data_IF_893270622058
#
_entry.id   IF_893270622058
#
_cell.length_a   1.000
_cell.length_b   1.000
_cell.length_c   1.000
_cell.angle_alpha   90.00
_cell.angle_beta   90.00
_cell.angle_gamma   90.00
#
_symmetry.space_group_name_H-M   'P 1'
#
loop_
_entity.id
_entity.type
_entity.pdbx_description
1 polymer ?
#
# COMPACT_ATOMS: atom_id res chain seq x y z
N UNK A 1 18.91 -12.40 -46.75
CA UNK A 1 17.75 -13.07 -45.80
C UNK A 1 18.74 -13.32 -43.99
N UNK A 2 19.88 -13.74 -44.48
CA UNK A 2 20.70 -13.68 -43.10
C UNK A 2 20.36 -12.54 -42.35
N UNK A 3 20.90 -11.37 -42.96
CA UNK A 3 20.40 -10.24 -42.57
C UNK A 3 19.39 -9.63 -41.40
N UNK A 4 18.51 -10.23 -42.59
CA UNK A 4 17.12 -9.75 -42.08
C UNK A 4 16.56 -10.57 -40.40
N UNK A 5 17.49 -11.79 -40.87
CA UNK A 5 16.94 -13.02 -39.57
C UNK A 5 17.75 -12.67 -38.61
N UNK A 6 18.71 -11.63 -38.29
CA UNK A 6 19.60 -11.59 -37.38
C UNK A 6 19.26 -10.22 -36.80
N UNK A 7 18.81 -9.52 -37.64
CA UNK A 7 18.48 -8.10 -37.28
C UNK A 7 17.00 -8.02 -36.65
N UNK A 8 16.31 -8.87 -37.02
CA UNK A 8 15.10 -9.67 -35.98
C UNK A 8 15.40 -10.00 -34.40
N UNK A 9 16.22 -11.10 -34.92
CA UNK A 9 16.69 -11.29 -33.32
C UNK A 9 17.44 -10.62 -32.73
N UNK A 10 18.17 -9.92 -32.58
CA UNK A 10 19.15 -8.53 -32.50
C UNK A 10 18.04 -7.48 -31.75
N UNK A 11 16.57 -7.03 -33.12
CA UNK A 11 15.62 -6.24 -32.12
C UNK A 11 14.72 -6.86 -31.33
N UNK A 12 14.92 -8.09 -31.15
CA UNK A 12 13.63 -8.86 -30.35
C UNK A 12 14.66 -8.80 -28.67
N UNK A 13 15.65 -8.88 -29.06
CA UNK A 13 16.46 -9.28 -27.91
C UNK A 13 16.81 -7.81 -26.72
N UNK A 14 16.95 -6.68 -28.11
CA UNK A 14 17.11 -5.41 -27.36
C UNK A 14 15.55 -4.80 -27.03
N UNK A 15 14.34 -5.30 -27.79
CA UNK A 15 13.55 -4.55 -26.76
C UNK A 15 12.65 -6.02 -25.55
N UNK A 16 13.12 -7.02 -25.51
CA UNK A 16 13.19 -7.54 -24.42
C UNK A 16 13.17 -7.01 -22.99
N UNK A 17 14.01 -6.65 -22.55
CA UNK A 17 14.80 -5.82 -21.46
C UNK A 17 13.66 -4.76 -21.32
N UNK A 18 13.52 -4.08 -22.31
CA UNK A 18 12.60 -2.83 -22.13
C UNK A 18 10.89 -2.96 -21.84
N UNK A 19 10.38 -4.24 -22.59
CA UNK A 19 9.44 -5.03 -22.12
C UNK A 19 9.30 -5.64 -20.37
N UNK A 20 10.39 -5.82 -20.08
CA UNK A 20 10.10 -6.67 -18.67
C UNK A 20 10.24 -5.69 -17.58
N UNK A 21 11.39 -4.47 -18.08
CA UNK A 21 10.92 -3.14 -16.74
C UNK A 21 9.50 -2.42 -17.29
N UNK A 22 9.33 -2.89 -18.60
CA UNK A 22 7.60 -2.39 -18.10
C UNK A 22 6.31 -3.22 -17.17
N UNK A 23 6.82 -4.33 -18.10
CA UNK A 23 5.92 -5.32 -17.09
C UNK A 23 5.90 -4.82 -15.44
N UNK A 24 7.49 -4.69 -15.08
CA UNK A 24 7.66 -4.63 -13.70
C UNK A 24 7.36 -3.32 -12.79
N UNK A 25 7.34 -2.35 -13.68
CA UNK A 25 6.80 -0.95 -13.42
C UNK A 25 4.77 -0.97 -13.19
N UNK A 26 4.56 -1.78 -14.18
CA UNK A 26 3.09 -1.72 -14.09
C UNK A 26 2.54 -2.93 -13.25
N UNK A 27 3.12 -3.70 -12.53
CA UNK A 27 3.39 -4.53 -11.27
C UNK A 27 3.65 -3.90 -10.31
N UNK A 28 4.09 -3.09 -9.98
CA UNK A 28 4.85 -1.86 -8.86
C UNK A 28 3.81 -1.22 -8.49
N UNK A 29 2.93 -0.51 -9.42
CA UNK A 29 1.86 0.42 -9.17
C UNK A 29 0.65 -0.22 -9.21
N UNK A 30 0.53 -1.94 -9.48
CA UNK A 30 -0.70 -2.45 -8.77
C UNK A 30 -0.48 -2.74 -7.53
N UNK A 31 0.57 -3.28 -7.13
CA UNK A 31 1.15 -3.01 -5.73
C UNK A 31 1.07 -1.90 -4.63
N UNK A 32 1.15 -0.84 -5.65
CA UNK A 32 1.04 0.48 -4.44
C UNK A 32 -0.41 0.83 -4.67
N UNK A 33 -0.88 0.39 -5.54
CA UNK A 33 -2.37 0.86 -5.61
C UNK A 33 -3.46 -0.39 -4.35
N UNK A 34 -2.80 -1.68 -4.29
CA UNK A 34 -3.22 -2.20 -3.64
C UNK A 34 -2.89 -2.06 -1.76
N UNK A 35 -1.89 -1.12 -1.73
CA UNK A 35 -1.19 -0.99 -0.27
C UNK A 35 -2.03 0.22 -0.12
N UNK A 36 -2.16 1.01 -0.98
CA UNK A 36 -3.17 2.41 -0.75
C UNK A 36 -4.56 2.47 -0.70
N UNK A 37 -5.04 0.75 -1.04
CA UNK A 37 -6.57 -0.41 -0.39
C UNK A 37 -6.39 -0.42 1.00
N UNK A 38 -5.40 -1.13 1.01
CA UNK A 38 -5.58 -1.78 1.87
C UNK A 38 -5.23 -0.77 3.07
N UNK A 39 -4.07 0.15 2.96
CA UNK A 39 -4.14 1.34 4.31
C UNK A 39 -5.16 2.01 3.97
N UNK A 40 -6.09 2.35 3.37
CA UNK A 40 -7.44 2.59 3.36
C UNK A 40 -8.18 2.16 4.51
N UNK A 41 -8.25 0.93 3.93
CA UNK A 41 -9.36 0.18 5.31
C UNK A 41 -8.93 -0.07 5.95
N UNK A 42 -7.61 -0.14 6.37
CA UNK A 42 -7.18 -0.54 7.69
C UNK A 42 -7.68 0.69 8.27
N UNK A 43 -7.18 1.81 8.14
CA UNK A 43 -7.15 3.36 8.52
C UNK A 43 -8.43 3.50 8.92
N UNK A 44 -9.45 3.25 8.49
CA UNK A 44 -11.06 3.14 8.47
C UNK A 44 -11.42 2.02 9.73
N UNK A 45 -10.80 0.75 9.38
CA UNK A 45 -10.94 -0.43 10.71
C UNK A 45 -10.57 0.34 12.09
N UNK A 46 -9.01 0.64 11.81
CA UNK A 46 -8.98 1.43 13.52
C UNK A 46 -9.35 2.77 13.93
N UNK A 47 -9.66 3.48 13.19
CA UNK A 47 -10.27 4.57 13.60
C UNK A 47 -11.73 4.13 13.92
N UNK A 48 -12.75 3.17 13.37
CA UNK A 48 -14.09 2.63 14.03
C UNK A 48 -13.70 2.00 15.14
N UNK A 49 -12.93 1.05 15.04
CA UNK A 49 -12.33 0.67 16.95
C UNK A 49 -12.00 1.43 17.94
N UNK A 50 -11.06 2.52 16.93
CA UNK A 50 -10.71 3.36 18.33
C UNK A 50 -11.98 3.82 18.73
N UNK A 51 -12.86 4.41 18.16
CA UNK A 51 -13.98 5.39 18.51
C UNK A 51 -14.85 4.55 19.53
N UNK A 52 -15.15 3.34 19.12
CA UNK A 52 -16.07 2.47 20.05
C UNK A 52 -15.45 1.98 21.59
N UNK A 53 -14.03 1.43 21.45
CA UNK A 53 -13.22 1.05 22.03
C UNK A 53 -11.54 1.54 22.28
N UNK A 54 -11.72 2.65 23.17
CA UNK A 54 -10.42 3.26 23.31
C UNK A 54 -8.90 1.99 23.14
N UNK A 55 -8.21 2.22 22.89
CA UNK A 55 -7.01 0.89 23.26
C UNK A 55 -7.07 0.17 22.08
N UNK A 56 -8.13 -0.69 21.06
CA UNK A 56 -8.21 -1.75 20.43
C UNK A 56 -8.14 -0.91 18.52
N UNK A 57 -7.84 0.76 18.59
CA UNK A 57 -7.44 0.57 17.25
C UNK A 57 -6.61 0.17 16.46
N UNK A 58 -5.44 0.05 16.98
CA UNK A 58 -3.77 -0.37 16.25
C UNK A 58 -4.26 -1.93 16.29
N UNK A 59 -4.62 -2.93 16.76
CA UNK A 59 -4.97 -4.44 16.87
C UNK A 59 -5.68 -4.31 15.48
N UNK A 60 -7.19 -3.77 15.36
CA UNK A 60 -8.09 -3.83 14.28
C UNK A 60 -7.93 -3.59 13.18
N UNK A 61 -6.41 -2.52 13.21
CA UNK A 61 -5.96 -1.69 11.86
C UNK A 61 -4.65 -2.99 11.40
N UNK A 62 -4.28 -3.35 12.05
CA UNK A 62 -3.49 -4.12 12.00
C UNK A 62 -3.93 -5.50 11.12
N UNK A 63 -5.06 -6.13 11.49
CA UNK A 63 -5.66 -7.16 11.07
C UNK A 63 -6.85 -6.91 10.09
N UNK A 64 -7.10 -5.37 9.37
CA UNK A 64 -7.55 -5.65 8.23
C UNK A 64 -6.84 -5.47 7.00
N UNK A 65 -5.19 -5.44 7.45
CA UNK A 65 -4.37 -4.83 6.01
C UNK A 65 -3.55 -6.49 6.41
N UNK A 66 -3.32 -6.80 4.65
CA UNK A 66 -2.30 -7.97 4.42
C UNK A 66 -1.24 -8.05 5.33
N UNK A 67 -0.59 -9.14 6.34
CA UNK A 67 0.68 -8.96 6.60
C UNK A 67 1.53 -8.44 6.22
N UNK A 68 2.08 -9.16 4.93
CA UNK A 68 3.05 -8.61 4.02
C UNK A 68 3.10 -7.44 3.91
N UNK A 69 2.64 -6.63 4.02
CA UNK A 69 2.26 -5.04 3.70
C UNK A 69 3.02 -4.51 5.30
N UNK A 70 2.97 -5.30 5.99
CA UNK A 70 3.80 -4.73 7.39
C UNK A 70 3.27 -3.29 7.53
N UNK A 71 1.83 -3.56 8.29
CA UNK A 71 1.21 -2.58 8.92
C UNK A 71 1.63 -1.73 9.61
N UNK A 72 1.58 -0.49 10.07
CA UNK A 72 2.20 0.25 11.34
C UNK A 72 0.60 1.31 11.25
N UNK A 73 0.01 1.07 12.44
CA UNK A 73 -1.06 1.80 13.28
C UNK A 73 -0.86 2.44 13.89
N UNK A 74 -1.27 3.93 13.75
CA UNK A 74 -1.55 4.96 14.84
C UNK A 74 -2.85 5.29 15.10
N UNK A 75 -3.21 5.24 16.34
CA UNK A 75 -4.47 5.79 16.54
C UNK A 75 -5.13 6.53 17.58
N UNK A 76 -5.63 7.44 17.83
CA UNK A 76 -5.76 8.11 19.04
C UNK A 76 -5.94 9.65 18.32
N UNK A 77 -5.36 9.78 17.26
CA UNK A 77 -5.64 11.06 16.80
C UNK A 77 -6.53 12.04 16.87
N UNK A 78 -6.68 12.93 16.83
CA UNK A 78 -7.88 13.88 16.10
C UNK A 78 -8.39 14.59 17.52
N UNK A 79 -9.83 15.56 17.39
CA UNK A 79 -10.31 15.91 18.49
C UNK A 79 -10.74 15.26 19.86
N UNK A 80 -11.63 16.29 20.75
CA UNK A 80 -12.47 15.25 21.53
C UNK A 80 -13.80 14.25 21.19
N UNK A 81 -13.82 14.87 20.06
CA UNK A 81 -15.64 14.36 19.25
C UNK A 81 -14.92 13.28 18.20
N UNK A 82 -13.56 13.08 17.87
CA UNK A 82 -13.23 12.47 16.31
C UNK A 82 -12.20 11.82 16.90
N UNK A 83 -12.20 10.62 16.38
CA UNK A 83 -10.50 9.40 16.37
C UNK A 83 -9.74 9.93 15.26
N UNK A 84 -8.85 9.83 14.56
CA UNK A 84 -8.09 9.61 13.80
C UNK A 84 -6.93 8.77 13.93
N UNK A 85 -7.02 7.90 12.93
CA UNK A 85 -6.47 6.79 12.61
C UNK A 85 -5.10 6.61 11.14
N UNK A 86 -3.88 6.68 11.46
CA UNK A 86 -3.40 6.57 10.62
C UNK A 86 -2.38 5.52 10.25
N UNK A 87 -2.46 4.73 9.29
CA UNK A 87 -2.40 3.37 8.51
C UNK A 87 -0.90 3.75 7.19
N UNK A 88 -0.11 3.63 7.76
CA UNK A 88 1.57 3.14 7.00
C UNK A 88 1.87 2.07 6.46
N UNK A 89 1.20 1.51 5.14
CA UNK A 89 2.10 0.36 4.69
C UNK A 89 3.11 0.28 3.74
N UNK A 90 3.99 -0.70 3.87
CA UNK A 90 4.81 -0.73 2.84
C UNK A 90 5.18 -2.18 2.18
N UNK A 91 5.25 -0.93 0.66
CA UNK A 91 5.04 -1.45 -0.40
C UNK A 91 6.26 -2.12 -0.90
N UNK A 92 6.91 -3.27 -1.07
CA UNK A 92 7.97 -3.93 -1.33
C UNK A 92 8.12 -3.55 -3.03
N UNK A 93 9.27 -3.16 -3.32
CA UNK A 93 9.46 -2.85 -4.24
C UNK A 93 10.23 -4.38 -5.10
N UNK A 94 9.07 -4.11 -6.62
CA UNK A 94 9.71 -5.59 -7.63
C UNK A 94 10.58 -4.79 -8.70
N UNK A 95 10.66 -3.77 -8.49
CA UNK A 95 11.80 -3.01 -9.26
C UNK A 95 13.55 -3.33 -8.87
N UNK A 96 14.41 -3.57 -9.44
CA UNK A 96 15.75 -3.58 -8.77
C UNK A 96 16.34 -2.68 -8.53
N UNK A 97 17.17 -2.18 -7.58
CA UNK A 97 17.64 -1.17 -7.15
C UNK A 97 17.03 0.43 -6.56
N UNK A 98 15.33 -0.01 -6.63
CA UNK A 98 14.49 0.94 -6.19
C UNK A 98 14.09 0.24 -4.38
N UNK A 99 14.14 1.27 -3.46
CA UNK A 99 13.78 1.05 -2.34
C UNK A 99 12.04 0.75 -2.43
N UNK A 100 11.71 0.33 -1.14
CA UNK A 100 10.11 -0.03 -0.52
C UNK A 100 9.72 1.16 -0.58
N UNK A 101 8.28 1.18 -0.86
CA UNK A 101 7.58 2.26 -1.01
C UNK A 101 6.64 2.31 -0.09
N UNK A 102 6.43 3.41 0.82
CA UNK A 102 5.78 3.38 2.25
C UNK A 102 4.69 4.07 1.64
N UNK A 103 3.35 3.77 2.33
CA UNK A 103 2.20 4.51 1.61
C UNK A 103 1.24 4.74 2.97
N UNK A 104 0.67 5.76 2.85
CA UNK A 104 0.25 6.28 4.53
C UNK A 104 -1.46 6.56 4.16
N UNK A 105 -2.03 6.54 4.78
CA UNK A 105 -3.57 6.83 4.45
C UNK A 105 -4.03 7.00 6.02
N UNK A 106 -5.72 7.94 6.02
CA UNK A 106 -5.92 8.25 7.38
C UNK A 106 -7.45 8.32 7.39
N UNK A 107 -8.43 7.98 8.16
CA UNK A 107 -9.09 8.19 8.52
C UNK A 107 -9.86 8.58 9.66
N UNK A 108 -11.11 9.42 9.97
CA UNK A 108 -11.73 9.95 11.06
C UNK A 108 -12.80 9.42 11.36
N UNK A 109 -12.91 9.20 12.62
CA UNK A 109 -14.38 8.74 12.63
C UNK A 109 -15.35 9.63 14.36
N UNK A 110 -16.31 9.68 13.93
CA UNK A 110 -16.57 10.43 15.13
C UNK A 110 -16.70 9.65 16.56
N UNK A 111 -16.20 10.17 17.80
CA UNK A 111 -16.35 9.43 19.19
C UNK A 111 -18.15 8.97 19.83
N UNK A 112 -18.30 7.38 19.44
CA UNK A 112 -19.39 7.28 20.40
C UNK A 112 -19.04 7.25 21.92
N UNK A 113 -18.34 7.73 22.47
CA UNK A 113 -18.41 7.94 23.55
C UNK A 113 -18.83 8.87 24.44
N UNK A 114 -19.25 9.59 23.46
CA UNK A 114 -19.89 11.00 24.45
C UNK A 114 -21.58 10.61 24.72
N UNK A 115 -21.74 11.33 25.89
CA UNK A 115 -23.54 10.85 26.05
C UNK A 115 -24.18 11.21 25.25
#
# INVERSE_FOLDING_TARGET
>A
RWNDRGSSILEFAGFLPILLLVGMAAIQLGLIGYGISQAGSAARAAARAESLQPGTGAAAGAAAASAWLDPSVDSGGGGTDTTTATVVVTVPSVIPLFAPVAVERSATMPNDLDP
#
